data_IF_326348547021
#
_entry.id   IF_326348547021
#
_cell.length_a   1.000
_cell.length_b   1.000
_cell.length_c   1.000
_cell.angle_alpha   90.00
_cell.angle_beta   90.00
_cell.angle_gamma   90.00
#
_symmetry.space_group_name_H-M   'P 1'
#
loop_
_entity.id
_entity.type
_entity.pdbx_description
1 polymer ?
#
# COMPACT_ATOMS: atom_id res chain seq x y z
N UNK A 1 29.78 2.94 65.20
CA UNK A 1 28.95 2.89 63.90
C UNK A 1 29.75 2.06 63.21
N UNK A 2 29.15 0.95 62.56
CA UNK A 2 29.49 0.36 61.45
C UNK A 2 29.60 0.83 59.90
N UNK A 3 30.52 0.68 59.17
CA UNK A 3 30.86 1.47 58.12
C UNK A 3 30.81 0.16 57.03
N UNK A 4 29.60 0.99 56.54
CA UNK A 4 28.83 -0.29 55.67
C UNK A 4 29.40 0.47 54.17
N UNK A 5 30.05 -0.50 53.50
CA UNK A 5 30.96 0.00 51.89
C UNK A 5 29.99 -0.88 50.54
N UNK A 6 29.36 -0.14 49.61
CA UNK A 6 28.61 -0.54 48.43
C UNK A 6 29.81 -0.96 47.40
N UNK A 7 30.00 -2.17 46.85
CA UNK A 7 30.54 -2.60 45.58
C UNK A 7 29.61 -2.25 44.44
N UNK A 8 30.29 -1.46 43.99
CA UNK A 8 30.01 -0.95 42.44
C UNK A 8 29.92 -2.12 41.35
N UNK A 9 28.71 -2.47 41.34
CA UNK A 9 28.21 -3.60 40.33
C UNK A 9 28.90 -3.37 38.70
N UNK A 10 29.73 -4.17 38.36
CA UNK A 10 30.04 -3.90 37.08
C UNK A 10 29.02 -4.42 36.00
N UNK A 11 28.47 -3.35 34.89
CA UNK A 11 27.35 -3.68 33.92
C UNK A 11 28.06 -4.70 33.14
N UNK A 12 27.54 -5.62 32.86
CA UNK A 12 28.09 -7.22 32.04
C UNK A 12 27.93 -6.17 30.45
N UNK A 13 28.63 -6.37 29.58
CA UNK A 13 28.61 -5.86 28.47
C UNK A 13 27.08 -6.61 27.91
N UNK A 14 26.54 -5.90 26.91
CA UNK A 14 25.44 -6.67 26.40
C UNK A 14 26.02 -7.62 24.83
N UNK A 15 25.98 -8.31 25.57
CA UNK A 15 26.18 -9.95 24.31
C UNK A 15 25.38 -9.51 23.63
N UNK A 16 25.29 -8.59 22.40
CA UNK A 16 24.59 -8.51 21.51
C UNK A 16 25.47 -9.29 20.50
N UNK A 17 26.09 -10.50 19.78
CA UNK A 17 26.84 -10.50 19.23
C UNK A 17 26.37 -9.51 17.52
N UNK A 18 26.88 -8.06 16.70
CA UNK A 18 26.59 -7.68 15.96
C UNK A 18 27.38 -8.78 15.00
N UNK A 19 26.30 -9.80 14.63
CA UNK A 19 27.49 -11.16 13.74
C UNK A 19 27.13 -10.18 12.51
N UNK A 20 28.29 -9.63 11.98
CA UNK A 20 28.38 -8.93 10.33
C UNK A 20 29.04 -10.55 10.25
N UNK A 21 28.20 -10.89 9.27
CA UNK A 21 28.45 -12.16 8.75
C UNK A 21 28.98 -12.16 7.45
N UNK A 22 30.33 -12.30 7.76
CA UNK A 22 30.97 -13.07 6.98
C UNK A 22 30.72 -13.23 4.92
N UNK A 23 30.31 -12.41 4.90
CA UNK A 23 30.19 -12.85 3.51
C UNK A 23 30.59 -13.89 2.66
N UNK A 24 30.53 -14.91 2.68
CA UNK A 24 31.14 -16.08 1.57
C UNK A 24 30.89 -15.78 0.60
N UNK A 25 31.60 -15.55 -0.63
CA UNK A 25 31.13 -15.51 -2.23
C UNK A 25 30.66 -16.40 -2.42
N UNK A 26 29.66 -17.43 -2.34
CA UNK A 26 28.91 -18.44 -2.87
C UNK A 26 27.81 -18.53 -3.01
N UNK A 27 27.06 -17.01 -2.26
CA UNK A 27 25.60 -16.23 -2.22
C UNK A 27 25.17 -15.71 -2.95
N UNK A 28 25.76 -15.78 -4.65
CA UNK A 28 25.00 -14.91 -5.53
C UNK A 28 23.36 -15.52 -6.13
N UNK A 29 23.20 -16.15 -5.71
CA UNK A 29 21.61 -16.48 -5.35
C UNK A 29 21.07 -15.35 -4.92
N UNK A 30 20.43 -14.66 -4.80
CA UNK A 30 19.47 -14.18 -4.00
C UNK A 30 18.43 -14.20 -3.30
N UNK A 31 18.48 -14.98 -2.43
CA UNK A 31 17.22 -16.17 -1.54
C UNK A 31 16.29 -14.47 -1.26
N UNK A 32 15.01 -14.40 -2.16
CA UNK A 32 14.13 -13.63 -2.18
C UNK A 32 13.43 -13.42 -0.59
N UNK A 33 13.66 -14.72 0.13
CA UNK A 33 13.32 -14.37 1.47
C UNK A 33 14.03 -13.54 2.65
N UNK A 34 15.22 -14.16 2.19
CA UNK A 34 16.29 -13.03 3.19
C UNK A 34 16.44 -11.70 2.41
N UNK A 35 16.34 -11.52 1.38
CA UNK A 35 16.04 -10.09 1.05
C UNK A 35 14.64 -9.36 1.45
N UNK A 36 13.96 -9.85 1.46
CA UNK A 36 12.46 -9.19 1.93
C UNK A 36 13.06 -8.77 3.49
N UNK A 37 13.28 -9.59 4.62
CA UNK A 37 14.02 -9.60 5.87
C UNK A 37 14.81 -8.71 5.60
N UNK A 38 15.63 -8.46 5.09
CA UNK A 38 16.53 -7.29 5.85
C UNK A 38 16.35 -5.91 5.65
N UNK A 39 15.15 -5.89 3.95
CA UNK A 39 14.51 -4.64 3.57
C UNK A 39 13.29 -4.56 4.54
N UNK A 40 13.04 -4.84 5.78
CA UNK A 40 11.71 -4.60 6.74
C UNK A 40 12.70 -4.70 7.85
N UNK A 41 13.83 -5.06 8.03
CA UNK A 41 14.55 -4.91 9.15
C UNK A 41 15.13 -3.68 8.82
N UNK A 42 15.61 -3.10 8.17
CA UNK A 42 16.39 -1.83 7.58
C UNK A 42 15.38 -0.64 7.65
N UNK A 43 13.97 -1.08 7.15
CA UNK A 43 12.74 0.12 7.01
C UNK A 43 12.63 0.28 8.42
N UNK A 44 12.68 -0.89 9.42
CA UNK A 44 12.15 -0.23 10.96
C UNK A 44 13.76 0.14 11.66
N UNK A 45 14.89 0.18 11.32
CA UNK A 45 16.18 0.85 11.91
C UNK A 45 16.10 2.28 12.08
N UNK A 46 15.80 2.74 10.43
CA UNK A 46 15.62 4.12 10.14
C UNK A 46 14.34 4.76 11.41
N UNK A 47 13.51 3.97 12.27
CA UNK A 47 12.36 4.60 12.32
C UNK A 47 12.62 5.24 13.92
N UNK A 48 12.12 6.70 14.19
CA UNK A 48 12.48 7.44 15.23
C UNK A 48 11.69 6.63 16.52
N UNK A 49 12.42 6.89 17.74
CA UNK A 49 11.89 5.55 19.07
C UNK A 49 10.40 5.49 19.00
N UNK A 50 9.52 6.85 19.14
CA UNK A 50 8.54 6.69 19.22
C UNK A 50 7.22 5.82 18.05
N UNK A 51 7.60 6.05 17.00
CA UNK A 51 7.32 5.20 16.07
C UNK A 51 8.01 3.97 16.12
N UNK A 52 8.93 3.35 16.36
CA UNK A 52 9.64 2.01 16.57
C UNK A 52 9.00 1.07 17.84
N UNK A 53 8.13 1.85 18.89
CA UNK A 53 7.68 1.45 19.99
C UNK A 53 6.34 1.11 19.13
N UNK A 54 5.58 2.11 18.67
CA UNK A 54 4.43 2.19 18.29
C UNK A 54 4.19 0.39 17.27
N UNK A 55 5.42 0.42 16.38
CA UNK A 55 5.30 -0.47 15.34
C UNK A 55 5.35 -2.17 16.25
N UNK A 56 6.84 -2.11 17.28
CA UNK A 56 6.64 -3.19 18.00
C UNK A 56 5.53 -3.21 18.89
N UNK A 57 4.38 -2.64 19.07
CA UNK A 57 3.38 -2.83 20.02
C UNK A 57 2.29 -3.38 18.99
N UNK A 58 2.19 -2.83 17.61
CA UNK A 58 1.82 -3.06 16.71
C UNK A 58 1.71 -4.78 16.15
N UNK A 59 3.05 -4.78 15.97
CA UNK A 59 3.35 -6.37 15.77
C UNK A 59 3.06 -7.60 16.76
N UNK A 60 3.29 -6.81 17.93
CA UNK A 60 2.86 -7.94 19.21
C UNK A 60 1.35 -8.09 19.18
N UNK A 61 0.82 -7.34 18.78
CA UNK A 61 -0.62 -7.59 19.19
C UNK A 61 -0.98 -8.43 17.43
N UNK A 62 -0.16 -8.17 16.61
CA UNK A 62 -0.71 -9.72 15.25
C UNK A 62 -0.16 -10.90 15.68
N UNK A 63 0.60 -10.83 16.61
CA UNK A 63 1.38 -12.03 17.34
C UNK A 63 0.21 -12.58 18.23
N UNK A 64 -1.02 -11.38 18.54
CA UNK A 64 -2.01 -12.26 19.08
C UNK A 64 -1.90 -11.75 21.21
N UNK A 65 -0.94 -10.75 21.48
CA UNK A 65 -0.85 -9.88 22.36
C UNK A 65 -1.72 -9.08 22.78
N UNK A 66 -2.07 -9.36 23.84
CA UNK A 66 -3.38 -8.39 24.16
C UNK A 66 -2.99 -6.46 23.95
N UNK A 67 -3.74 -6.07 23.40
CA UNK A 67 -3.37 -4.32 23.48
C UNK A 67 -3.27 -3.74 24.67
N UNK A 68 -2.72 -2.96 24.90
CA UNK A 68 -2.31 -1.64 26.07
C UNK A 68 -3.80 -1.25 26.25
N UNK A 69 -3.94 -1.11 27.72
CA UNK A 69 -5.29 -0.36 28.44
C UNK A 69 -4.60 0.64 28.00
N UNK A 70 -6.16 1.66 27.70
CA UNK A 70 -6.68 3.01 27.42
C UNK A 70 -6.57 3.67 28.66
N UNK A 71 -6.18 4.95 28.80
CA UNK A 71 -5.85 5.98 30.03
C UNK A 71 -7.36 6.04 30.62
N UNK A 72 -7.87 6.15 31.71
CA UNK A 72 -9.44 6.35 32.04
C UNK A 72 -9.65 7.60 31.73
N UNK A 73 -10.60 7.93 31.25
CA UNK A 73 -11.00 9.62 30.56
C UNK A 73 -12.34 9.89 31.31
N UNK A 74 -12.97 10.72 31.55
CA UNK A 74 -14.25 11.35 32.07
C UNK A 74 -15.19 10.87 30.93
N UNK A 75 -16.37 10.27 30.27
CA UNK A 75 -17.49 9.91 29.61
C UNK A 75 -17.86 11.09 28.81
N UNK A 76 -17.83 11.85 29.52
CA UNK A 76 -18.49 13.05 28.49
C UNK A 76 -17.82 13.67 27.94
N UNK A 77 -16.39 13.84 28.01
CA UNK A 77 -15.10 14.23 27.52
C UNK A 77 -14.87 13.64 25.95
N UNK A 78 -14.69 11.95 27.02
CA UNK A 78 -14.99 10.68 25.73
C UNK A 78 -15.50 10.92 24.42
N UNK A 79 -17.18 11.00 24.71
CA UNK A 79 -18.25 11.39 23.84
C UNK A 79 -18.10 12.50 22.99
N UNK A 80 -17.48 13.43 23.76
CA UNK A 80 -17.13 14.73 22.69
C UNK A 80 -16.35 14.30 21.60
N UNK A 81 -15.15 13.87 21.98
CA UNK A 81 -13.75 13.62 21.29
C UNK A 81 -14.39 12.69 20.16
N UNK A 82 -14.81 11.76 20.67
CA UNK A 82 -15.41 10.60 19.64
C UNK A 82 -16.49 11.26 18.72
N UNK A 83 -17.29 12.23 18.60
CA UNK A 83 -17.98 12.90 17.87
C UNK A 83 -17.16 13.48 17.01
N UNK A 84 -16.55 14.75 17.44
CA UNK A 84 -15.21 15.08 16.12
C UNK A 84 -14.71 14.21 15.55
N UNK A 85 -14.13 12.87 16.32
CA UNK A 85 -13.34 11.85 15.17
C UNK A 85 -14.58 11.43 14.38
N UNK A 86 -15.23 11.45 14.40
CA UNK A 86 -16.60 10.58 13.57
C UNK A 86 -16.89 11.82 12.23
N UNK A 87 -16.92 13.46 12.63
CA UNK A 87 -16.79 13.86 11.73
C UNK A 87 -16.27 14.26 10.68
N UNK A 88 -15.11 14.25 11.33
CA UNK A 88 -13.67 14.49 10.09
C UNK A 88 -13.22 13.54 9.80
N UNK A 89 -13.75 11.83 10.04
CA UNK A 89 -13.66 10.67 9.43
C UNK A 89 -14.88 10.33 8.29
N UNK A 90 -15.93 10.99 8.18
CA UNK A 90 -16.73 11.17 7.07
C UNK A 90 -16.49 12.49 6.35
N UNK A 91 -15.73 13.56 6.90
CA UNK A 91 -15.30 14.47 5.61
C UNK A 91 -14.36 13.87 4.99
N UNK A 92 -13.15 13.32 5.60
CA UNK A 92 -11.89 12.62 5.08
C UNK A 92 -12.64 11.27 3.93
N UNK A 93 -13.56 10.88 4.45
CA UNK A 93 -13.95 9.51 3.25
C UNK A 93 -14.66 10.26 2.07
N UNK A 94 -15.21 11.56 2.44
CA UNK A 94 -16.11 12.58 1.21
C UNK A 94 -15.34 12.99 0.40
N UNK A 95 -13.86 13.40 0.62
CA UNK A 95 -12.82 13.53 0.05
C UNK A 95 -12.10 13.00 -0.47
N UNK A 96 -11.73 11.37 -0.09
CA UNK A 96 -11.44 10.40 -0.45
C UNK A 96 -12.24 10.13 -1.61
N UNK A 97 -13.74 9.98 -1.57
CA UNK A 97 -14.59 9.35 -2.41
C UNK A 97 -14.38 10.87 -4.20
N UNK A 98 -14.46 12.48 -3.97
CA UNK A 98 -14.66 13.38 -4.61
C UNK A 98 -13.19 12.57 -5.51
N UNK A 99 -12.06 12.81 -4.53
CA UNK A 99 -10.63 12.68 -5.37
C UNK A 99 -10.56 11.39 -6.47
N UNK A 100 -10.93 9.99 -5.78
CA UNK A 100 -11.04 8.77 -6.35
C UNK A 100 -12.37 9.17 -7.98
N UNK A 101 -13.18 9.63 -7.67
CA UNK A 101 -14.43 10.10 -8.79
C UNK A 101 -13.74 10.93 -9.66
N UNK A 102 -12.78 12.01 -9.18
CA UNK A 102 -11.90 13.01 -10.10
C UNK A 102 -11.08 11.83 -11.02
N UNK A 103 -10.41 11.19 -10.14
CA UNK A 103 -9.31 10.45 -11.24
C UNK A 103 -9.70 9.35 -12.30
N UNK A 104 -10.96 8.73 -11.80
CA UNK A 104 -11.56 7.84 -12.71
C UNK A 104 -12.08 8.16 -13.67
N UNK A 105 -12.82 9.71 -13.73
CA UNK A 105 -13.25 10.83 -14.76
C UNK A 105 -12.15 11.30 -15.39
N UNK A 106 -11.25 11.65 -15.24
CA UNK A 106 -10.00 12.12 -16.03
C UNK A 106 -9.01 11.11 -16.70
N UNK A 107 -9.20 9.72 -15.61
CA UNK A 107 -8.59 8.40 -16.64
C UNK A 107 -9.45 7.76 -17.62
N UNK A 108 -10.95 7.85 -17.68
CA UNK A 108 -11.80 7.58 -18.85
C UNK A 108 -12.13 8.88 -19.66
N UNK A 109 -11.74 9.90 -19.62
CA UNK A 109 -11.62 11.18 -20.85
C UNK A 109 -10.45 10.96 -21.61
N UNK A 110 -9.26 9.97 -20.87
CA UNK A 110 -7.88 9.59 -21.70
C UNK A 110 -8.25 8.55 -22.09
N UNK A 111 -8.71 7.61 -22.37
CA UNK A 111 -9.24 6.31 -23.00
C UNK A 111 -10.51 6.32 -24.10
N UNK A 112 -10.72 7.38 -23.61
CA UNK A 112 -12.23 7.51 -24.77
C UNK A 112 -11.93 8.51 -26.34
N UNK A 113 -11.13 9.20 -26.02
CA UNK A 113 -10.42 10.22 -26.55
C UNK A 113 -9.27 9.29 -27.39
N UNK A 114 -8.09 8.43 -27.38
CA UNK A 114 -7.72 7.00 -28.07
C UNK A 114 -8.28 6.16 -28.49
N UNK A 115 -9.78 6.04 -27.73
CA UNK A 115 -10.40 4.75 -28.66
C UNK A 115 -10.71 5.97 -29.51
N UNK A 116 -11.65 6.97 -29.77
CA UNK A 116 -11.95 7.29 -31.30
C UNK A 116 -11.29 7.97 -32.04
N UNK A 117 -9.87 8.36 -31.71
CA UNK A 117 -9.16 8.50 -32.05
C UNK A 117 -8.56 7.28 -33.65
N UNK A 118 -8.35 5.86 -32.73
CA UNK A 118 -8.15 4.95 -33.04
C UNK A 118 -9.47 4.64 -34.25
N UNK A 119 -10.77 4.45 -33.66
CA UNK A 119 -11.77 4.01 -34.53
C UNK A 119 -11.64 5.08 -35.99
N UNK A 120 -11.73 5.89 -35.91
CA UNK A 120 -11.66 6.95 -37.05
C UNK A 120 -10.71 6.34 -37.88
N UNK A 121 -9.28 6.42 -37.75
CA UNK A 121 -8.44 6.00 -38.50
C UNK A 121 -8.38 5.05 -39.25
N UNK A 122 -9.07 3.71 -38.89
CA UNK A 122 -9.58 2.37 -38.84
C UNK A 122 -10.82 2.20 -39.86
N UNK A 123 -11.73 3.21 -39.92
CA UNK A 123 -12.58 3.24 -40.90
C UNK A 123 -12.68 3.75 -41.58
N UNK A 124 -11.18 4.75 -42.02
CA UNK A 124 -10.99 5.70 -43.32
C UNK A 124 -10.05 5.13 -44.50
N UNK A 125 -9.11 4.24 -43.82
CA UNK A 125 -8.17 3.87 -44.40
C UNK A 125 -8.36 2.52 -45.07
N UNK A 126 -9.35 1.77 -45.15
CA UNK A 126 -9.48 0.27 -45.02
C UNK A 126 -9.61 0.45 -47.01
N UNK A 127 -8.87 -0.32 -47.59
CA UNK A 127 -9.19 -0.63 -49.21
C UNK A 127 -10.21 -0.73 -50.11
N UNK A 128 -11.59 -1.07 -48.56
CA UNK A 128 -12.21 -1.48 -48.74
C UNK A 128 -13.63 -0.45 -49.40
N UNK A 129 -13.23 1.14 -48.51
CA UNK A 129 -13.77 2.01 -49.16
C UNK A 129 -13.54 2.65 -50.45
N UNK A 130 -11.98 2.71 -51.24
CA UNK A 130 -11.62 3.12 -51.88
C UNK A 130 -12.55 2.45 -53.43
N UNK A 131 -12.32 0.84 -53.23
CA UNK A 131 -13.40 -0.05 -54.03
C UNK A 131 -14.86 0.19 -54.14
N UNK A 132 -15.38 0.04 -52.81
CA UNK A 132 -16.66 0.26 -52.88
C UNK A 132 -16.94 -1.44 -52.30
N UNK A 133 -18.30 -1.28 -51.11
CA UNK A 133 -18.54 -2.18 -51.01
C UNK A 133 -19.49 -3.29 -52.04
N UNK A 134 -18.76 -4.49 -52.86
CA UNK A 134 -20.10 -5.30 -53.58
C UNK A 134 -21.38 -5.38 -52.78
N UNK A 135 -21.93 -5.14 -54.14
CA UNK A 135 -23.80 -5.61 -53.21
C UNK A 135 -23.82 -6.75 -54.40
N UNK A 136 -24.28 -7.84 -53.74
CA UNK A 136 -24.61 -9.49 -53.94
C UNK A 136 -25.77 -9.00 -55.01
N UNK A 137 -26.07 -9.69 -55.76
CA UNK A 137 -26.70 -9.78 -57.28
C UNK A 137 -27.99 -11.01 -56.78
N UNK A 138 -29.01 -10.57 -55.96
CA UNK A 138 -29.96 -10.98 -55.88
C UNK A 138 -30.55 -12.06 -57.40
N UNK A 139 -30.11 -13.20 -57.09
CA UNK A 139 -30.71 -14.54 -58.35
C UNK A 139 -31.95 -14.54 -58.17
N UNK A 140 -33.03 -13.50 -59.31
CA UNK A 140 -33.96 -13.89 -59.59
C UNK A 140 -34.60 -15.33 -59.77
N UNK A 141 -35.22 -16.06 -58.91
CA UNK A 141 -35.72 -17.49 -58.72
C UNK A 141 -36.78 -17.14 -59.85
N UNK A 142 -36.74 -17.67 -61.24
CA UNK A 142 -37.81 -17.68 -62.32
C UNK A 142 -38.84 -18.62 -61.42
N UNK A 143 -39.99 -18.65 -61.51
CA UNK A 143 -41.40 -19.11 -61.10
C UNK A 143 -41.69 -20.27 -61.78
N UNK A 144 -41.79 -22.01 -61.62
CA UNK A 144 -42.61 -22.39 -62.04
C UNK A 144 -43.76 -22.08 -61.89
#
# INVERSE_FOLDING_TARGET
FELVSFSKHKKKPSNNPDQFQTIKQDQLSVDMKKARFEVYKFSKSDLNFSNRQKNNVELAIQLGARPPKREAKNYKKLKAEKKVEADIKEENKYFKEISRNFKTKMENKRKNHSRKLMNFKSKENGILNAYGKAKQKSIMKSKR
#
